data_IF_017194883701
#
_entry.id   IF_017194883701
#
_cell.length_a   1.000
_cell.length_b   1.000
_cell.length_c   1.000
_cell.angle_alpha   90.00
_cell.angle_beta   90.00
_cell.angle_gamma   90.00
#
_symmetry.space_group_name_H-M   'P 1'
#
loop_
_entity.id
_entity.type
_entity.pdbx_description
1 polymer ?
#
# COMPACT_ATOMS: atom_id res chain seq x y z
N UNK A 1 -10.22 -1.12 -23.74
CA UNK A 1 -9.97 -0.95 -21.99
C UNK A 1 -9.40 0.53 -21.79
N UNK A 2 -10.29 1.08 -20.87
CA UNK A 2 -10.08 2.83 -20.71
C UNK A 2 -9.94 3.03 -18.97
N UNK A 3 -9.08 3.53 -18.67
CA UNK A 3 -9.30 4.20 -17.29
C UNK A 3 -8.59 5.50 -17.01
N UNK A 4 -9.55 6.95 -16.55
CA UNK A 4 -9.13 7.93 -16.34
C UNK A 4 -9.71 8.17 -14.83
N UNK A 5 -9.24 8.67 -13.82
CA UNK A 5 -9.28 8.68 -12.32
C UNK A 5 -8.81 10.45 -12.03
N UNK A 6 -10.08 10.77 -11.75
CA UNK A 6 -9.34 12.49 -11.51
C UNK A 6 -9.50 12.89 -9.67
N UNK A 7 -8.94 13.65 -8.91
CA UNK A 7 -8.64 13.98 -8.03
C UNK A 7 -8.63 15.19 -7.96
N UNK A 8 -9.16 16.01 -7.24
CA UNK A 8 -9.73 17.43 -6.96
C UNK A 8 -9.36 17.77 -5.55
N UNK A 9 -9.81 16.90 -4.61
CA UNK A 9 -9.64 17.32 -2.90
C UNK A 9 -7.78 17.22 -2.41
N UNK A 10 -7.39 18.22 -1.77
CA UNK A 10 -6.26 18.47 -1.34
C UNK A 10 -5.60 16.93 -0.55
N UNK A 11 -6.66 16.63 0.41
CA UNK A 11 -5.88 15.68 1.21
C UNK A 11 -6.02 14.54 0.71
N UNK A 12 -6.74 13.55 -0.55
CA UNK A 12 -6.82 12.76 -1.29
C UNK A 12 -5.70 12.73 -2.33
N UNK A 13 -5.15 14.00 -2.49
CA UNK A 13 -4.37 13.99 -3.69
C UNK A 13 -3.04 13.69 -3.05
N UNK A 14 -2.83 14.22 -1.39
CA UNK A 14 -1.63 14.01 -1.12
C UNK A 14 -1.41 12.30 -0.51
N UNK A 15 -2.55 11.87 -0.17
CA UNK A 15 -2.85 10.44 0.18
C UNK A 15 -2.42 9.65 -0.82
N UNK A 16 -2.84 9.81 -2.37
CA UNK A 16 -2.60 9.18 -3.29
C UNK A 16 -0.82 8.96 -3.40
N UNK A 17 -0.34 10.38 -3.70
CA UNK A 17 0.90 10.37 -3.62
C UNK A 17 1.57 9.52 -2.68
N UNK A 18 1.52 9.88 -1.63
CA UNK A 18 1.90 8.94 -0.25
C UNK A 18 2.28 7.61 -0.52
N UNK A 19 0.73 6.97 -0.93
CA UNK A 19 1.14 5.58 -0.90
C UNK A 19 1.33 5.31 -2.65
N UNK A 20 1.78 5.82 -3.72
CA UNK A 20 2.38 5.48 -4.59
C UNK A 20 4.26 5.63 -4.28
N UNK A 21 4.52 6.35 -3.68
CA UNK A 21 5.66 7.18 -2.85
C UNK A 21 5.99 5.03 -2.17
N UNK A 22 5.24 5.04 -1.05
CA UNK A 22 5.11 4.03 0.35
C UNK A 22 4.97 2.68 -0.75
N UNK A 23 4.55 2.16 -1.79
CA UNK A 23 4.81 0.98 -2.68
C UNK A 23 5.95 1.28 -3.41
N UNK A 24 6.74 2.12 -4.04
CA UNK A 24 7.41 2.36 -4.65
C UNK A 24 9.09 2.16 -3.74
N UNK A 25 8.66 2.53 -2.53
CA UNK A 25 10.14 2.40 -1.57
C UNK A 25 10.86 0.97 -1.44
N UNK A 26 9.52 -0.03 -1.96
CA UNK A 26 9.32 -1.49 -1.09
C UNK A 26 10.40 -2.17 -1.73
N UNK A 27 9.56 -2.56 -3.58
CA UNK A 27 9.31 -3.14 -4.22
C UNK A 27 10.44 -2.38 -5.86
N UNK A 28 10.77 -3.09 -6.18
CA UNK A 28 11.64 -2.91 -7.72
C UNK A 28 10.03 -2.79 -8.73
N UNK A 29 9.39 -3.41 -8.71
CA UNK A 29 7.84 -3.43 -9.91
C UNK A 29 6.70 -3.81 -8.74
N UNK A 30 5.02 -3.28 -9.01
CA UNK A 30 4.25 -3.45 -8.35
C UNK A 30 3.77 -3.36 -9.40
N UNK A 31 2.09 -4.25 -9.41
CA UNK A 31 1.13 -4.68 -9.94
C UNK A 31 -0.22 -3.67 -9.59
N UNK A 32 -1.25 -2.97 -10.98
CA UNK A 32 -2.05 -2.03 -10.07
C UNK A 32 -3.30 -2.25 -11.14
N UNK A 33 -4.38 -3.12 -9.88
CA UNK A 33 -5.33 -3.75 -10.62
C UNK A 33 -6.34 -2.38 -10.25
N UNK A 34 -7.39 -2.43 -11.14
CA UNK A 34 -8.53 -1.14 -11.63
C UNK A 34 -9.79 -2.27 -11.88
N UNK A 35 -10.87 -1.82 -11.06
CA UNK A 35 -12.25 -2.13 -11.08
C UNK A 35 -13.07 -1.16 -11.38
N UNK A 36 -14.53 -1.65 -11.21
CA UNK A 36 -15.29 -0.45 -11.33
C UNK A 36 -15.54 0.82 -9.82
N UNK A 37 -14.71 -0.07 -9.20
CA UNK A 37 -15.00 0.82 -8.19
C UNK A 37 -13.67 0.48 -6.57
N UNK A 38 -12.66 0.06 -7.06
CA UNK A 38 -11.16 -0.25 -6.21
C UNK A 38 -10.14 -0.25 -7.51
N UNK A 39 -8.87 0.15 -6.81
CA UNK A 39 -7.59 0.39 -7.34
C UNK A 39 -7.19 -0.31 -6.09
N UNK A 40 -6.20 -0.98 -6.34
CA UNK A 40 -4.96 -1.77 -5.65
C UNK A 40 -3.73 -1.49 -5.95
N UNK A 41 -3.29 -1.79 -5.57
CA UNK A 41 -1.53 -1.96 -5.50
C UNK A 41 -1.25 -3.16 -5.17
N UNK A 42 -0.65 -3.89 -5.50
CA UNK A 42 0.15 -5.16 -5.09
C UNK A 42 1.59 -5.57 -5.29
N UNK A 43 2.29 -5.90 -4.00
CA UNK A 43 3.95 -5.75 -4.76
C UNK A 43 4.27 -7.24 -5.26
N UNK A 44 4.93 -6.97 -6.31
CA UNK A 44 5.57 -8.09 -7.55
C UNK A 44 6.25 -8.99 -6.35
N UNK A 45 5.56 -10.56 -5.87
CA UNK A 45 6.47 -11.53 -5.46
C UNK A 45 7.81 -12.30 -5.94
N UNK A 46 7.58 -11.80 -7.49
CA UNK A 46 8.61 -12.69 -8.40
C UNK A 46 10.12 -11.69 -7.80
N UNK A 47 10.18 -10.84 -8.01
CA UNK A 47 11.12 -9.73 -7.61
C UNK A 47 11.55 -9.51 -6.64
N UNK A 48 11.34 -10.21 -5.29
CA UNK A 48 11.61 -10.01 -3.85
C UNK A 48 14.05 -9.04 -3.84
N UNK A 49 13.18 -8.11 -3.48
CA UNK A 49 14.07 -6.69 -2.62
C UNK A 49 13.99 -7.50 -1.18
N UNK A 50 12.14 -7.53 -0.81
CA UNK A 50 11.87 -7.82 0.21
C UNK A 50 10.74 -8.96 0.17
N UNK A 51 11.28 -9.61 1.65
CA UNK A 51 10.09 -10.81 1.94
C UNK A 51 8.68 -10.75 2.15
N UNK A 52 8.55 -9.43 2.16
CA UNK A 52 6.93 -8.85 2.52
C UNK A 52 6.42 -8.54 1.11
N UNK A 53 5.22 -8.84 1.44
CA UNK A 53 3.76 -8.99 0.46
C UNK A 53 3.23 -7.68 0.50
N UNK A 54 2.72 -6.78 -0.06
CA UNK A 54 1.80 -5.65 0.44
C UNK A 54 1.41 -5.65 -1.17
N UNK A 55 -0.35 -5.52 -0.59
CA UNK A 55 -1.59 -4.96 -0.69
C UNK A 55 -2.31 -3.56 -0.30
N UNK A 56 -2.39 -2.62 -1.10
CA UNK A 56 -3.03 -1.44 -0.68
C UNK A 56 -4.44 -1.45 -1.29
N UNK A 57 -5.55 -1.70 -0.76
CA UNK A 57 -6.43 -1.52 -1.29
C UNK A 57 -6.90 0.05 -1.53
N UNK A 58 -7.76 0.26 -2.05
CA UNK A 58 -8.07 1.90 -2.09
C UNK A 58 -9.54 2.24 -2.80
N UNK A 59 -10.63 2.15 -1.99
CA UNK A 59 -12.13 2.12 -2.62
C UNK A 59 -11.99 3.85 -3.84
N UNK A 60 -12.32 4.19 -4.43
CA UNK A 60 -12.34 4.75 -5.80
C UNK A 60 -13.66 5.71 -5.49
N UNK A 61 -14.28 5.47 -4.64
CA UNK A 61 -15.07 6.64 -4.24
C UNK A 61 -14.72 7.67 -3.42
N UNK A 62 -13.49 7.49 -2.27
CA UNK A 62 -12.92 7.76 -1.62
C UNK A 62 -12.14 9.08 -1.90
N UNK A 63 -11.32 8.70 -3.11
CA UNK A 63 -10.27 8.97 -3.70
C UNK A 63 -10.89 9.79 -5.31
N UNK A 64 -11.67 9.65 -6.10
CA UNK A 64 -11.93 10.25 -7.67
C UNK A 64 -13.27 10.85 -7.91
N UNK A 65 -12.84 12.23 -7.98
CA UNK A 65 -14.30 13.10 -8.37
C UNK A 65 -14.84 12.67 -9.52
N UNK A 66 -13.98 11.93 -10.40
CA UNK A 66 -14.36 11.31 -11.92
C UNK A 66 -13.66 10.16 -11.49
N UNK A 67 -14.64 9.28 -12.35
CA UNK A 67 -13.70 8.02 -12.36
C UNK A 67 -14.48 7.41 -13.76
N UNK A 68 -13.91 7.39 -14.70
CA UNK A 68 -14.45 6.50 -16.11
C UNK A 68 -13.12 5.37 -16.44
N UNK A 69 -14.06 4.32 -16.22
CA UNK A 69 -13.31 3.20 -16.22
C UNK A 69 -13.61 1.53 -16.76
N UNK A 70 -13.67 1.28 -18.23
CA UNK A 70 -13.69 0.36 -18.86
C UNK A 70 -12.68 -0.61 -18.57
N UNK A 71 -12.83 -2.05 -18.57
CA UNK A 71 -11.95 -3.28 -18.23
C UNK A 71 -11.86 -3.58 -19.46
N UNK A 72 -11.68 -5.06 -19.76
CA UNK A 72 -11.07 -5.89 -20.85
C UNK A 72 -12.14 -5.99 -21.78
N UNK A 73 -13.10 -7.10 -20.93
CA UNK A 73 -14.43 -7.34 -21.09
C UNK A 73 -15.66 -7.21 -20.11
N UNK A 74 -17.05 -7.12 -20.39
CA UNK A 74 -17.99 -7.61 -19.50
C UNK A 74 -17.76 -8.58 -18.62
N UNK A 75 -17.58 -9.61 -19.13
CA UNK A 75 -16.88 -10.86 -17.86
C UNK A 75 -15.71 -10.70 -17.32
N UNK A 76 -14.52 -10.15 -17.71
CA UNK A 76 -13.10 -9.34 -17.01
C UNK A 76 -13.44 -8.35 -17.12
N UNK A 77 -14.10 -7.30 -16.42
CA UNK A 77 -14.24 -5.84 -16.42
C UNK A 77 -13.32 -5.39 -15.20
N UNK A 78 -11.59 -5.99 -15.62
CA UNK A 78 -10.78 -5.58 -14.62
C UNK A 78 -9.50 -5.03 -15.85
N UNK A 79 -8.89 -4.37 -15.27
CA UNK A 79 -7.28 -3.98 -16.32
C UNK A 79 -6.47 -4.16 -14.88
N UNK A 80 -5.67 -5.28 -15.49
CA UNK A 80 -3.93 -5.41 -14.75
C UNK A 80 -2.90 -4.80 -15.45
N UNK A 81 -2.28 -4.01 -14.55
CA UNK A 81 -0.65 -3.38 -15.40
C UNK A 81 0.84 -3.49 -13.98
N UNK A 82 1.44 -3.62 -14.29
CA UNK A 82 2.85 -3.65 -14.06
C UNK A 82 3.25 -1.90 -14.23
N UNK A 83 3.87 -2.09 -12.91
CA UNK A 83 4.97 -0.38 -13.04
C UNK A 83 6.23 -0.63 -12.51
N UNK A 84 7.47 0.17 -12.90
CA UNK A 84 8.67 0.38 -12.45
C UNK A 84 8.60 1.20 -11.13
N UNK A 85 8.99 0.98 -9.92
CA UNK A 85 8.92 2.03 -8.76
C UNK A 85 10.14 3.23 -8.87
N UNK A 86 11.14 3.82 -9.48
CA UNK A 86 12.13 4.35 -9.57
C UNK A 86 11.48 5.47 -10.58
N UNK A 87 10.56 5.03 -11.67
CA UNK A 87 9.60 6.38 -12.67
C UNK A 87 8.77 6.88 -11.79
N UNK A 88 8.22 5.75 -10.70
CA UNK A 88 7.06 6.61 -10.48
C UNK A 88 7.50 7.29 -8.85
N UNK A 89 8.58 6.87 -8.14
CA UNK A 89 9.02 7.54 -6.73
C UNK A 89 9.61 9.13 -7.48
N UNK A 90 10.18 9.12 -8.33
CA UNK A 90 10.81 10.13 -9.01
C UNK A 90 9.49 11.05 -9.66
N UNK A 91 8.26 11.23 -10.33
CA UNK A 91 7.37 11.46 -10.44
C UNK A 91 7.04 12.11 -9.19
N UNK A 92 6.49 11.13 -8.39
CA UNK A 92 5.49 11.48 -7.46
C UNK A 92 6.14 12.53 -6.50
N UNK A 93 7.81 11.90 -6.26
CA UNK A 93 8.84 13.24 -5.69
C UNK A 93 8.72 14.38 -5.86
N UNK A 94 8.47 14.58 -7.72
CA UNK A 94 9.01 16.18 -8.29
C UNK A 94 7.27 16.88 -8.05
N UNK A 95 6.25 15.84 -7.64
CA UNK A 95 4.90 16.90 -7.72
C UNK A 95 5.07 17.77 -6.51
N UNK A 96 4.94 19.17 -6.47
CA UNK A 96 5.02 20.11 -5.27
C UNK A 96 3.45 20.15 -4.64
N UNK A 97 3.39 20.54 -3.39
CA UNK A 97 2.36 20.59 -2.37
C UNK A 97 1.21 21.43 -2.61
N UNK A 98 0.88 22.32 -3.74
CA UNK A 98 -0.17 22.53 -4.37
C UNK A 98 -0.95 22.64 -5.41
N UNK A 99 -1.20 21.16 -5.41
CA UNK A 99 -1.78 21.21 -6.77
C UNK A 99 -3.52 20.82 -6.57
N UNK A 100 -4.15 21.18 -8.05
CA UNK A 100 -5.25 21.81 -7.68
C UNK A 100 -6.25 20.52 -8.10
N UNK A 101 -5.84 19.83 -8.85
CA UNK A 101 -6.06 18.83 -9.71
C UNK A 101 -5.09 17.58 -10.00
N UNK A 102 -5.29 16.35 -9.58
CA UNK A 102 -4.34 15.13 -9.86
C UNK A 102 -5.24 14.09 -11.55
N UNK A 103 -4.53 13.84 -12.09
CA UNK A 103 -5.63 12.80 -13.31
C UNK A 103 -4.75 11.91 -13.43
N UNK A 104 -5.40 10.92 -13.39
CA UNK A 104 -4.77 9.54 -13.62
C UNK A 104 -5.21 9.19 -14.91
N UNK A 105 -4.97 9.07 -16.21
CA UNK A 105 -5.01 8.19 -17.30
C UNK A 105 -4.59 7.52 -18.10
N UNK A 106 -5.04 5.79 -18.41
CA UNK A 106 -4.39 5.05 -19.60
C UNK A 106 -4.38 5.11 -20.45
N UNK A 107 -3.24 4.92 -21.20
CA UNK A 107 -2.95 5.63 -22.90
C UNK A 107 -2.57 4.39 -23.71
N UNK A 108 -2.96 4.18 -24.73
CA UNK A 108 -2.18 3.40 -25.81
C UNK A 108 -1.38 4.64 -26.90
N UNK A 109 0.07 4.54 -26.95
CA UNK A 109 0.83 5.24 -27.47
C UNK A 109 1.59 4.14 -28.38
N UNK A 110 1.94 4.48 -29.53
CA UNK A 110 2.47 3.99 -30.35
C UNK A 110 3.66 2.98 -30.02
N UNK A 111 4.39 3.51 -28.70
CA UNK A 111 5.48 2.87 -27.94
C UNK A 111 5.07 2.11 -26.87
N UNK A 112 4.19 2.18 -26.47
CA UNK A 112 3.73 1.20 -25.63
C UNK A 112 2.72 1.91 -24.39
N UNK A 113 2.35 0.99 -23.46
CA UNK A 113 1.15 1.93 -22.93
C UNK A 113 1.39 2.38 -21.74
N UNK A 114 1.10 3.78 -21.28
CA UNK A 114 1.77 4.14 -20.52
C UNK A 114 0.29 5.23 -19.89
N UNK A 115 0.86 5.25 -17.92
CA UNK A 115 -0.36 5.53 -17.29
C UNK A 115 0.21 7.28 -17.24
N UNK A 116 -0.43 8.22 -17.92
CA UNK A 116 -0.50 9.46 -17.56
C UNK A 116 -0.37 9.95 -15.97
N UNK A 117 -0.12 10.72 -15.83
CA UNK A 117 0.20 11.96 -15.07
C UNK A 117 -0.36 12.90 -15.06
N UNK A 118 -1.23 13.68 -14.96
CA UNK A 118 -1.59 15.14 -15.47
C UNK A 118 -2.10 15.59 -14.04
N UNK A 119 -1.05 16.55 -14.02
CA UNK A 119 -1.24 17.63 -12.74
C UNK A 119 -1.49 19.08 -13.17
N UNK A 120 -2.61 19.61 -12.35
CA UNK A 120 -2.91 21.20 -12.33
C UNK A 120 -3.10 21.80 -11.33
N UNK A 121 -1.77 23.16 -11.39
CA UNK A 121 -1.58 23.80 -10.69
C UNK A 121 -2.22 25.33 -10.79
N UNK A 122 -2.81 25.42 -9.67
CA UNK A 122 -2.93 26.95 -9.58
C UNK A 122 -2.44 28.32 -9.57
N UNK A 123 -2.56 28.94 -10.57
CA UNK A 123 -1.62 29.98 -11.11
C UNK A 123 -2.59 31.35 -11.08
N UNK A 124 -2.01 32.34 -10.94
CA UNK A 124 -2.29 34.01 -10.88
C UNK A 124 -2.87 34.34 -12.12
N UNK A 125 -2.15 33.87 -13.39
CA UNK A 125 -2.71 34.28 -14.94
C UNK A 125 -3.33 33.05 -15.67
N UNK A 126 -2.86 31.91 -15.27
CA UNK A 126 -3.56 30.62 -16.07
C UNK A 126 -3.09 29.84 -15.18
N UNK A 127 -3.90 28.28 -15.12
CA UNK A 127 -3.46 27.31 -14.35
C UNK A 127 -2.49 26.47 -15.11
N UNK A 128 -1.66 26.02 -14.96
CA UNK A 128 -0.47 25.62 -15.32
C UNK A 128 -0.72 23.65 -15.17
N UNK A 129 -0.66 23.34 -16.64
CA UNK A 129 -0.93 21.82 -16.43
C UNK A 129 0.55 20.86 -17.04
N UNK A 130 1.11 19.75 -16.26
CA UNK A 130 2.00 19.13 -16.30
C UNK A 130 1.60 17.97 -16.50
N UNK A 131 1.88 17.07 -17.29
CA UNK A 131 1.70 15.91 -17.66
C UNK A 131 3.13 14.68 -17.84
N UNK A 132 3.46 13.87 -16.79
CA UNK A 132 4.35 12.67 -16.59
C UNK A 132 3.72 11.25 -17.14
N UNK A 133 4.50 10.90 -18.76
CA UNK A 133 3.94 9.07 -18.78
C UNK A 133 4.73 8.24 -17.96
N UNK A 134 4.16 7.71 -17.32
CA UNK A 134 4.60 6.40 -17.04
C UNK A 134 4.83 5.14 -17.59
N UNK A 135 6.17 4.52 -18.13
CA UNK A 135 5.72 3.11 -18.57
C UNK A 135 4.54 2.28 -18.19
N UNK A 136 3.77 1.34 -18.70
CA UNK A 136 3.24 0.35 -17.70
C UNK A 136 3.06 -0.95 -19.10
N UNK A 137 3.47 -1.99 -17.84
CA UNK A 137 2.96 -3.09 -18.76
C UNK A 137 1.67 -4.19 -18.55
N UNK A 138 0.76 -3.99 -19.46
CA UNK A 138 -0.47 -5.00 -19.65
C UNK A 138 -0.48 -6.15 -19.09
N UNK A 139 -1.25 -7.21 -18.50
CA UNK A 139 -0.81 -8.31 -17.88
C UNK A 139 -1.69 -9.04 -18.67
N UNK A 140 -1.97 -9.71 -19.10
CA UNK A 140 -2.71 -10.88 -19.96
C UNK A 140 -3.53 -11.64 -18.71
N UNK A 141 -4.70 -11.74 -19.08
CA UNK A 141 -5.35 -12.16 -18.07
C UNK A 141 -5.31 -13.94 -17.36
N UNK A 142 -4.71 -14.44 -18.18
CA UNK A 142 -4.05 -15.55 -17.97
C UNK A 142 -3.22 -16.07 -16.64
N UNK A 143 -2.60 -14.38 -16.23
CA UNK A 143 -1.48 -14.44 -15.29
C UNK A 143 -2.07 -13.48 -13.88
N UNK A 144 -3.59 -13.25 -14.20
CA UNK A 144 -4.17 -12.40 -13.48
C UNK A 144 -4.51 -13.10 -11.71
N UNK A 145 -4.49 -14.27 -11.76
CA UNK A 145 -4.50 -15.31 -10.66
C UNK A 145 -3.84 -15.70 -10.17
N UNK A 146 -2.25 -15.39 -10.14
CA UNK A 146 -1.07 -15.43 -9.83
C UNK A 146 -0.78 -14.41 -9.16
N UNK A 147 -1.12 -13.07 -9.72
CA UNK A 147 -1.20 -12.01 -8.59
C UNK A 147 -1.70 -11.86 -7.41
N UNK A 148 -3.21 -12.30 -7.79
CA UNK A 148 -3.91 -11.84 -6.72
C UNK A 148 -3.53 -13.07 -5.58
N UNK A 149 -2.54 -13.16 -4.87
CA UNK A 149 -2.34 -13.79 -3.85
C UNK A 149 -2.00 -12.47 -2.36
N UNK A 150 -3.10 -12.72 -1.79
CA UNK A 150 -3.32 -12.16 -0.16
C UNK A 150 -4.43 -13.30 0.52
N UNK A 151 -4.61 -13.98 -0.16
CA UNK A 151 -5.47 -14.51 0.97
C UNK A 151 -5.08 -14.78 2.61
N UNK A 152 -6.09 -13.69 3.29
CA UNK A 152 -5.61 -13.83 5.09
C UNK A 152 -5.98 -15.06 5.38
N UNK A 153 -5.37 -15.86 5.83
CA UNK A 153 -4.93 -16.76 6.27
C UNK A 153 -5.41 -17.03 7.69
N UNK A 154 -5.95 -17.73 8.37
CA UNK A 154 -6.09 -18.12 9.71
C UNK A 154 -5.29 -17.34 10.78
N UNK A 155 -5.36 -16.69 11.78
CA UNK A 155 -4.48 -16.26 12.47
C UNK A 155 -4.57 -16.87 14.06
N UNK A 156 -3.56 -17.44 14.56
CA UNK A 156 -4.24 -17.24 16.22
C UNK A 156 -4.54 -16.25 17.23
N UNK A 157 -3.81 -15.12 16.81
CA UNK A 157 -3.82 -13.91 17.63
C UNK A 157 -4.04 -12.21 16.94
N UNK A 158 -4.79 -11.70 16.80
CA UNK A 158 -5.06 -10.42 16.24
C UNK A 158 -5.70 -9.61 17.29
N UNK A 159 -4.61 -7.86 16.91
CA UNK A 159 -4.67 -7.01 18.21
C UNK A 159 -4.29 -6.04 17.39
N UNK A 160 -4.84 -4.72 17.95
CA UNK A 160 -4.76 -2.97 17.52
C UNK A 160 -3.09 -2.72 18.02
N UNK A 161 -2.43 -2.60 17.16
CA UNK A 161 -1.00 -1.70 17.52
C UNK A 161 -1.11 -0.83 18.08
N UNK A 162 -0.19 -0.45 19.35
CA UNK A 162 0.08 1.10 19.72
C UNK A 162 0.25 1.75 18.74
N UNK A 163 0.68 3.12 19.27
CA UNK A 163 0.51 4.20 18.92
C UNK A 163 1.71 3.84 17.29
N UNK A 164 1.85 3.88 15.72
CA UNK A 164 3.09 3.71 15.29
C UNK A 164 4.01 4.76 15.41
N UNK A 165 4.04 5.55 15.58
CA UNK A 165 5.14 6.48 15.82
C UNK A 165 5.96 6.01 17.23
N UNK A 166 5.53 5.51 17.84
CA UNK A 166 6.03 4.61 19.16
C UNK A 166 6.89 3.69 18.85
N UNK A 167 5.73 2.31 18.23
CA UNK A 167 6.55 1.33 17.44
C UNK A 167 7.48 1.77 16.93
N UNK A 168 7.47 2.53 15.20
CA UNK A 168 8.55 3.17 14.21
C UNK A 168 10.05 3.26 15.55
N UNK A 169 10.19 4.37 16.45
CA UNK A 169 10.50 5.01 17.35
C UNK A 169 11.41 3.64 17.97
N UNK A 170 10.47 2.76 18.28
CA UNK A 170 11.29 1.19 19.61
C UNK A 170 12.28 0.54 18.31
N UNK A 171 11.67 0.54 17.22
CA UNK A 171 12.25 -0.47 15.92
C UNK A 171 13.71 0.32 15.67
N UNK A 172 13.53 1.12 15.59
CA UNK A 172 14.85 2.27 14.99
C UNK A 172 15.94 2.16 16.18
N UNK A 173 15.36 2.35 17.17
CA UNK A 173 16.64 2.03 18.54
C UNK A 173 16.84 0.65 18.68
N UNK A 174 16.01 -0.24 18.11
CA UNK A 174 16.69 -1.64 18.50
C UNK A 174 17.38 -2.15 17.50
N UNK A 175 17.31 -1.40 16.29
CA UNK A 175 17.98 -1.87 14.95
C UNK A 175 19.40 -1.60 14.57
N UNK A 176 19.73 -0.15 15.62
CA UNK A 176 21.15 0.14 16.15
C UNK A 176 22.07 -0.75 17.06
N UNK A 177 21.47 -1.82 17.65
CA UNK A 177 21.89 -2.50 18.52
C UNK A 177 21.86 -4.09 17.86
N UNK A 178 21.05 -4.55 17.50
CA UNK A 178 21.24 -6.09 16.74
C UNK A 178 20.53 -6.12 15.33
N UNK A 179 20.75 -6.51 13.92
CA UNK A 179 20.35 -7.07 13.13
C UNK A 179 19.41 -7.83 13.22
N UNK A 180 18.98 -8.54 14.37
CA UNK A 180 17.55 -8.81 14.21
C UNK A 180 16.70 -8.71 15.19
N UNK A 181 15.30 -8.99 15.13
CA UNK A 181 14.66 -8.44 16.31
C UNK A 181 13.70 -9.57 16.34
N UNK A 182 12.91 -9.62 18.18
CA UNK A 182 11.83 -10.77 17.65
C UNK A 182 11.00 -9.77 18.55
N UNK A 183 9.65 -10.05 17.24
CA UNK A 183 8.47 -9.30 17.82
C UNK A 183 7.58 -10.76 18.76
N UNK A 184 6.87 -10.63 20.02
CA UNK A 184 5.77 -11.52 20.36
C UNK A 184 4.76 -10.70 20.87
N UNK A 185 3.45 -11.52 20.31
CA UNK A 185 2.17 -11.05 21.48
C UNK A 185 2.07 -11.52 21.91
N UNK A 186 1.19 -12.09 22.99
CA UNK A 186 0.64 -12.51 24.04
C UNK A 186 -0.54 -12.09 24.61
N UNK A 187 -2.05 -12.83 24.20
CA UNK A 187 -3.56 -12.63 25.03
C UNK A 187 -3.10 -12.93 26.44
N UNK A 188 -3.11 -11.85 26.95
CA UNK A 188 -3.38 -11.91 29.02
C UNK A 188 -4.49 -12.59 29.43
N UNK A 189 -5.78 -12.24 28.76
CA UNK A 189 -6.95 -12.58 29.45
C UNK A 189 -7.99 -12.06 28.46
N UNK A 190 -9.24 -12.61 28.11
CA UNK A 190 -10.27 -12.01 26.97
C UNK A 190 -10.01 -11.18 25.96
N UNK A 191 -9.55 -9.43 26.60
CA UNK A 191 -9.51 -8.47 25.98
C UNK A 191 -8.25 -7.87 26.27
N UNK A 192 -7.13 -8.52 26.38
CA UNK A 192 -5.92 -7.24 26.54
C UNK A 192 -4.72 -8.44 26.25
N UNK A 193 -4.17 -7.67 25.04
CA UNK A 193 -2.88 -8.39 24.30
C UNK A 193 -1.43 -7.35 25.13
N UNK A 194 -0.60 -7.97 25.14
CA UNK A 194 0.91 -7.44 25.14
C UNK A 194 1.87 -7.98 23.59
N UNK A 195 2.19 -6.98 23.66
CA UNK A 195 3.43 -6.95 22.60
C UNK A 195 4.78 -6.74 23.04
N UNK A 196 5.58 -7.60 22.56
CA UNK A 196 6.90 -7.84 23.11
C UNK A 196 7.70 -7.17 21.78
N UNK A 197 8.42 -6.08 21.36
CA UNK A 197 9.46 -5.88 20.59
C UNK A 197 10.98 -5.97 21.29
N UNK A 198 12.05 -6.66 20.91
CA UNK A 198 13.01 -7.01 21.58
C UNK A 198 14.37 -7.27 20.58
N UNK A 199 15.37 -6.70 20.93
CA UNK A 199 16.67 -7.18 20.76
C UNK A 199 17.45 -8.13 21.68
N UNK A 200 18.15 -8.98 21.38
CA UNK A 200 18.92 -10.15 22.48
C UNK A 200 20.43 -10.12 21.63
N UNK A 201 21.15 -9.87 22.22
CA UNK A 201 22.91 -10.00 21.70
C UNK A 201 23.91 -10.39 22.33
N UNK A 202 24.86 -10.53 22.59
CA UNK A 202 25.76 -11.68 23.50
C UNK A 202 26.21 -11.07 25.00
N UNK A 203 25.86 -9.38 24.75
CA UNK A 203 26.29 -8.39 25.88
C UNK A 203 25.00 -7.42 26.28
N UNK A 204 23.68 -7.72 25.73
CA UNK A 204 22.22 -7.44 26.04
C UNK A 204 21.38 -7.47 25.77
N UNK A 205 20.45 -7.42 26.53
CA UNK A 205 19.18 -8.46 26.35
C UNK A 205 18.05 -6.80 26.26
N UNK A 206 17.70 -6.54 25.38
CA UNK A 206 16.68 -4.77 25.22
C UNK A 206 15.41 -5.55 25.14
N UNK A 207 14.25 -5.23 25.85
CA UNK A 207 12.53 -5.84 25.38
C UNK A 207 11.68 -4.33 25.82
N UNK A 208 11.17 -4.20 24.76
CA UNK A 208 10.34 -3.10 25.39
C UNK A 208 8.51 -3.56 25.26
N UNK A 209 8.21 -3.32 26.00
CA UNK A 209 6.64 -3.96 26.46
C UNK A 209 5.44 -3.06 26.07
N UNK A 210 4.42 -3.28 25.29
CA UNK A 210 3.34 -2.29 25.23
C UNK A 210 2.37 -3.33 25.80
N UNK A 211 1.59 -2.95 27.02
CA UNK A 211 0.53 -3.69 27.48
C UNK A 211 -0.56 -2.79 27.47
N UNK A 212 -2.17 -3.61 27.68
CA UNK A 212 -3.74 -2.95 27.54
C UNK A 212 -3.72 -2.81 25.93
N UNK A 213 -3.22 -3.86 25.22
CA UNK A 213 -3.83 -3.62 23.74
C UNK A 213 -4.82 -4.57 23.63
N UNK A 214 -6.14 -3.62 22.51
CA UNK A 214 -7.60 -4.54 22.19
C UNK A 214 -7.21 -5.73 21.30
N UNK A 215 -7.62 -6.52 21.35
CA UNK A 215 -7.75 -7.93 20.75
C UNK A 215 -8.95 -7.15 19.56
N UNK A 216 -8.38 -7.62 17.93
CA UNK A 216 -9.91 -8.33 17.43
C UNK A 216 -10.11 -9.07 17.38
N UNK A 217 -11.06 -9.55 17.99
CA UNK A 217 -11.71 -10.76 18.08
C UNK A 217 -13.03 -10.77 16.75
N UNK A 218 -12.16 -11.18 16.08
CA UNK A 218 -12.74 -12.36 14.73
C UNK A 218 -13.39 -13.49 15.26
N UNK A 219 -14.51 -14.18 15.02
CA UNK A 219 -14.73 -15.16 15.74
C UNK A 219 -14.75 -16.77 15.32
N UNK A 220 -13.89 -16.68 14.12
CA UNK A 220 -13.39 -17.78 13.60
C UNK A 220 -11.81 -17.95 13.31
N UNK A 221 -11.47 -18.98 13.94
CA UNK A 221 -10.89 -20.01 13.52
C UNK A 221 -9.66 -21.01 14.15
N UNK A 222 -10.33 -22.12 14.29
CA UNK A 222 -10.07 -23.46 14.53
C UNK A 222 -8.52 -23.78 13.08
N UNK A 223 -7.59 -23.59 13.59
CA UNK A 223 -6.61 -24.14 12.66
C UNK A 223 -4.95 -24.06 13.36
N UNK A 224 -4.52 -25.46 12.87
CA UNK A 224 -2.78 -25.28 13.91
C UNK A 224 -1.92 -24.48 13.25
N UNK A 225 -1.46 -23.66 12.08
CA UNK A 225 -1.08 -22.99 12.09
C UNK A 225 -0.76 -21.52 12.71
N UNK A 226 -0.32 -21.05 13.37
CA UNK A 226 1.38 -20.20 13.63
C UNK A 226 1.10 -18.90 13.48
N UNK A 227 -0.24 -18.22 13.04
CA UNK A 227 -0.30 -17.16 12.41
C UNK A 227 -0.59 -15.76 13.35
N UNK A 228 -0.50 -14.62 13.15
CA UNK A 228 -0.52 -13.32 13.95
C UNK A 228 -1.10 -12.11 12.82
N UNK A 229 -1.58 -11.43 13.08
CA UNK A 229 -2.62 -10.18 12.64
C UNK A 229 -2.53 -8.81 13.37
N UNK A 230 -1.49 -8.27 12.97
CA UNK A 230 -1.53 -6.94 13.40
C UNK A 230 -2.25 -5.67 12.92
N UNK A 231 -3.24 -4.83 13.16
CA UNK A 231 -3.99 -4.16 12.37
C UNK A 231 -3.53 -2.63 13.24
N UNK A 232 -3.13 -1.54 11.72
CA UNK A 232 -3.25 -0.42 12.47
C UNK A 232 -4.41 0.28 13.29
N UNK A 233 -3.82 0.89 14.51
CA UNK A 233 -4.80 1.74 15.06
C UNK A 233 -4.79 2.86 14.31
N UNK A 234 -6.09 3.04 13.92
CA UNK A 234 -6.64 3.80 13.02
C UNK A 234 -7.11 5.20 13.72
N UNK A 235 -7.52 5.13 14.65
CA UNK A 235 -8.42 6.01 16.36
C UNK A 235 -7.12 6.86 16.90
N UNK A 236 -7.25 7.65 17.95
CA UNK A 236 -7.93 9.14 17.62
C UNK A 236 -6.90 10.43 16.63
#
# INVERSE_FOLDING_TARGET
>A
MKFKGVITDGQQIQSMIKVFQSVAKFWKTFYVKLSANEMQLISDRSNGLSPFVVKCDLNCEDYFQEYDFSGVSNDKNLIYFEMSSDPVSQVMSSLSPNIKALTLKLKNKSGGNVLAVGVDYPSQDSDRYVSHDLKVEIIKTQYWDQICGLQSGAYDLSFYLPETPTVITTIERLKDLCPYMTIRAKAIDQNKTVLTIGADTDSIALKTKFTDLDLNVNEDNDSNDRHWAIFPNVDN
#
